data_IF_837092533843
#
_entry.id   IF_837092533843
#
_cell.length_a   1.000
_cell.length_b   1.000
_cell.length_c   1.000
_cell.angle_alpha   90.00
_cell.angle_beta   90.00
_cell.angle_gamma   90.00
#
_symmetry.space_group_name_H-M   'P 1'
#
loop_
_entity.id
_entity.type
_entity.pdbx_description
1 polymer ?
#
# COMPACT_ATOMS: atom_id res chain seq x y z
N UNK A 1 -11.46 23.05 -11.72
CA UNK A 1 -12.15 21.98 -10.82
C UNK A 1 -10.90 21.35 -9.91
N UNK A 2 -11.04 21.19 -8.88
CA UNK A 2 -10.34 20.71 -7.78
C UNK A 2 -10.46 18.76 -8.50
N UNK A 3 -8.45 18.82 -8.29
CA UNK A 3 -8.49 17.08 -8.89
C UNK A 3 -8.95 16.57 -7.70
N UNK A 4 -9.79 15.07 -7.84
CA UNK A 4 -9.88 14.06 -6.77
C UNK A 4 -8.57 13.50 -5.88
N UNK A 5 -8.17 13.63 -4.71
CA UNK A 5 -7.00 12.76 -4.52
C UNK A 5 -7.03 11.34 -4.59
N UNK A 6 -8.12 11.04 -4.88
CA UNK A 6 -8.23 9.42 -5.04
C UNK A 6 -8.61 8.89 -5.97
N UNK A 7 -8.51 8.46 -7.55
CA UNK A 7 -9.17 7.96 -8.74
C UNK A 7 -9.56 6.53 -8.71
N UNK A 8 -10.74 6.23 -9.24
CA UNK A 8 -11.25 4.95 -9.10
C UNK A 8 -11.30 4.82 -10.92
N UNK A 9 -11.43 3.69 -11.19
CA UNK A 9 -11.62 2.81 -12.46
C UNK A 9 -11.48 1.67 -12.90
N UNK A 10 -12.84 1.11 -13.28
CA UNK A 10 -13.04 -0.45 -13.58
C UNK A 10 -12.61 -0.82 -14.95
N UNK A 11 -11.35 -1.77 -14.72
CA UNK A 11 -11.05 -1.87 -15.77
C UNK A 11 -11.90 -3.61 -16.51
N UNK A 12 -12.54 -3.90 -16.35
CA UNK A 12 -13.37 -5.06 -16.78
C UNK A 12 -12.91 -6.18 -15.84
N UNK A 13 -13.40 -7.66 -16.09
CA UNK A 13 -12.95 -8.69 -15.67
C UNK A 13 -12.65 -8.74 -14.15
N UNK A 14 -13.45 -8.28 -13.66
CA UNK A 14 -13.26 -7.65 -12.16
C UNK A 14 -12.35 -7.11 -11.46
N UNK A 15 -11.56 -6.37 -12.27
CA UNK A 15 -10.36 -5.56 -11.94
C UNK A 15 -10.57 -4.29 -11.41
N UNK A 16 -10.62 -3.08 -10.57
CA UNK A 16 -10.47 -2.51 -9.97
C UNK A 16 -9.10 -1.59 -10.08
N UNK A 17 -8.77 -0.19 -10.30
CA UNK A 17 -7.44 0.87 -10.34
C UNK A 17 -8.00 1.36 -9.67
N UNK A 18 -7.55 1.23 -8.17
CA UNK A 18 -7.27 2.74 -7.65
C UNK A 18 -6.06 3.40 -7.26
N UNK A 19 -6.37 4.87 -7.69
CA UNK A 19 -4.48 5.72 -8.20
C UNK A 19 -4.75 6.66 -7.01
N UNK A 20 -4.07 6.70 -6.15
CA UNK A 20 -3.88 7.73 -4.73
C UNK A 20 -3.32 9.04 -6.15
N UNK A 21 -3.89 10.32 -5.70
CA UNK A 21 -3.98 11.43 -7.20
C UNK A 21 -3.88 12.60 -6.16
N UNK A 22 -2.22 12.37 -5.33
CA UNK A 22 -1.84 14.11 -5.40
C UNK A 22 -0.49 13.90 -5.62
N UNK A 23 0.04 14.46 -7.09
CA UNK A 23 1.27 13.90 -7.26
C UNK A 23 2.47 15.44 -6.70
N UNK A 24 1.71 16.71 -6.92
CA UNK A 24 2.53 17.24 -6.32
C UNK A 24 2.54 17.33 -4.95
N UNK A 25 2.12 16.24 -3.89
CA UNK A 25 2.03 16.25 -2.75
C UNK A 25 3.23 14.81 -2.54
N UNK A 26 3.24 14.46 -3.18
CA UNK A 26 3.98 12.91 -3.59
C UNK A 26 3.47 11.71 -2.88
N UNK A 27 2.02 12.27 -3.31
CA UNK A 27 0.81 10.99 -2.87
C UNK A 27 1.22 11.01 -1.08
N UNK A 28 1.04 11.96 -0.15
CA UNK A 28 0.87 11.73 0.75
C UNK A 28 -0.71 11.48 1.25
N UNK A 29 -0.18 10.85 2.62
CA UNK A 29 -1.70 10.43 3.09
C UNK A 29 -1.92 11.84 3.96
N UNK A 30 -3.09 12.46 3.13
CA UNK A 30 -3.63 13.65 4.47
C UNK A 30 -5.17 12.40 4.81
N UNK A 31 -6.02 13.19 5.74
CA UNK A 31 -6.76 12.65 6.35
C UNK A 31 -7.90 12.17 5.18
N UNK A 32 -7.98 13.47 4.42
CA UNK A 32 -9.35 12.94 3.32
C UNK A 32 -8.57 11.60 2.47
N UNK A 33 -7.26 11.62 1.84
CA UNK A 33 -7.02 10.54 1.06
C UNK A 33 -7.21 8.99 1.65
N UNK A 34 -7.11 9.20 3.27
CA UNK A 34 -7.24 8.09 4.09
C UNK A 34 -8.61 7.90 4.08
N UNK A 35 -9.60 8.61 4.35
CA UNK A 35 -11.03 8.37 4.42
C UNK A 35 -11.61 7.51 3.02
N UNK A 36 -11.16 8.70 1.97
CA UNK A 36 -11.62 8.13 0.84
C UNK A 36 -11.19 6.63 0.75
N UNK A 37 -9.89 6.26 0.90
CA UNK A 37 -9.38 5.05 0.65
C UNK A 37 -10.73 3.74 1.67
N UNK A 38 -10.10 4.05 2.81
CA UNK A 38 -11.04 3.33 3.35
C UNK A 38 -12.88 3.22 2.88
N UNK A 39 -13.50 4.52 2.77
CA UNK A 39 -14.92 4.59 2.13
C UNK A 39 -14.50 3.88 0.74
N UNK A 40 -13.75 3.88 -0.38
CA UNK A 40 -13.80 3.47 -1.69
C UNK A 40 -13.88 1.94 -1.29
N UNK A 41 -12.91 1.21 -0.22
CA UNK A 41 -12.31 -0.27 -0.21
C UNK A 41 -13.72 -0.70 0.49
N UNK A 42 -14.63 -0.34 1.29
CA UNK A 42 -16.00 -0.48 1.90
C UNK A 42 -16.29 -0.70 1.10
N UNK A 43 -16.91 0.17 0.29
CA UNK A 43 -17.89 0.02 -1.08
C UNK A 43 -17.29 -1.76 -2.33
N UNK A 44 -15.98 -1.30 -2.49
CA UNK A 44 -15.35 -2.48 -3.22
C UNK A 44 -15.56 -3.80 -2.72
N UNK A 45 -15.83 -3.53 -1.39
CA UNK A 45 -15.58 -5.06 -0.20
C UNK A 45 -16.80 -5.67 -0.51
N UNK A 46 -18.30 -5.29 -0.43
CA UNK A 46 -19.75 -5.34 -0.78
C UNK A 46 -19.92 -5.65 -2.59
N UNK A 47 -19.17 -5.31 -3.27
CA UNK A 47 -19.73 -5.35 -5.30
C UNK A 47 -19.05 -6.22 -5.40
N UNK A 48 -19.80 -7.48 -5.98
CA UNK A 48 -19.80 -8.57 -6.30
C UNK A 48 -18.74 -8.36 -8.19
N UNK A 49 -18.58 -7.28 -8.31
CA UNK A 49 -18.15 -7.31 -9.96
C UNK A 49 -17.23 -6.70 -9.40
N UNK A 50 -16.57 -6.18 -8.37
CA UNK A 50 -14.98 -6.31 -8.27
C UNK A 50 -14.51 -7.69 -7.24
N UNK A 51 -13.51 -8.08 -8.08
CA UNK A 51 -12.93 -9.20 -7.69
C UNK A 51 -11.73 -8.87 -7.39
N UNK A 52 -10.43 -8.14 -7.67
CA UNK A 52 -9.23 -7.66 -7.35
C UNK A 52 -9.23 -5.66 -7.36
N UNK A 53 -8.58 -5.80 -6.61
CA UNK A 53 -8.03 -4.16 -6.45
C UNK A 53 -6.80 -3.79 -6.50
N UNK A 54 -6.43 -3.33 -7.69
CA UNK A 54 -4.96 -2.55 -8.07
C UNK A 54 -5.19 -1.08 -7.35
N UNK A 55 -3.82 -0.94 -6.91
CA UNK A 55 -3.55 0.19 -5.73
C UNK A 55 -2.27 0.77 -6.34
N UNK A 56 -2.62 1.98 -7.11
CA UNK A 56 -1.44 2.67 -7.92
C UNK A 56 -1.28 4.42 -7.28
N UNK A 57 0.09 4.82 -7.49
CA UNK A 57 0.18 6.40 -7.23
C UNK A 57 0.30 7.40 -8.61
N UNK A 58 -0.13 8.08 -8.84
CA UNK A 58 0.10 9.40 -9.94
C UNK A 58 1.10 9.63 -9.88
N UNK A 59 2.03 10.32 -10.58
CA UNK A 59 3.14 11.26 -10.85
C UNK A 59 4.57 10.39 -10.74
N UNK A 60 5.43 10.94 -9.69
CA UNK A 60 6.74 10.48 -9.88
C UNK A 60 6.83 9.66 -8.69
N UNK A 61 5.89 9.33 -7.57
CA UNK A 61 5.81 8.58 -6.41
C UNK A 61 4.90 7.80 -6.13
N UNK A 62 4.83 6.56 -5.89
CA UNK A 62 3.93 5.77 -5.08
C UNK A 62 2.83 6.40 -4.29
N UNK A 63 3.34 6.30 -2.98
CA UNK A 63 3.23 7.36 -1.51
C UNK A 63 4.38 7.71 -0.77
N UNK A 64 4.44 8.95 -0.25
CA UNK A 64 5.20 9.73 0.87
C UNK A 64 5.26 9.09 1.80
N UNK A 65 4.23 9.02 2.59
CA UNK A 65 3.63 8.37 3.84
C UNK A 65 3.14 9.40 4.50
N UNK A 66 2.66 9.85 5.91
CA UNK A 66 1.91 10.69 6.53
C UNK A 66 2.04 12.26 5.67
N UNK A 67 0.82 12.97 5.40
CA UNK A 67 1.20 14.04 5.33
C UNK A 67 2.08 15.49 6.18
N UNK A 68 3.13 15.83 6.35
CA UNK A 68 3.68 16.23 6.59
C UNK A 68 3.50 17.55 6.96
N UNK A 69 2.24 18.21 6.80
CA UNK A 69 1.81 19.07 7.28
C UNK A 69 0.67 18.99 8.12
N UNK A 70 0.14 17.68 8.67
CA UNK A 70 -0.49 17.27 9.52
C UNK A 70 0.48 16.76 10.59
N UNK A 71 1.36 15.91 10.20
CA UNK A 71 2.36 15.75 11.08
C UNK A 71 2.96 17.29 12.18
N UNK A 72 2.86 18.18 11.19
CA UNK A 72 3.59 19.24 12.22
C UNK A 72 2.66 20.03 13.01
N UNK A 73 1.08 20.04 12.57
CA UNK A 73 -0.19 20.62 13.08
C UNK A 73 -0.60 19.53 13.77
N UNK A 74 0.19 18.56 14.26
CA UNK A 74 -0.64 17.82 15.06
C UNK A 74 -0.12 18.20 16.66
N UNK A 75 -1.19 18.20 17.72
CA UNK A 75 -0.75 18.33 18.81
C UNK A 75 0.05 16.88 19.35
N UNK A 76 -0.41 16.01 19.15
CA UNK A 76 -0.31 14.70 19.42
C UNK A 76 -0.33 13.69 18.35
N UNK A 77 0.54 12.87 18.13
CA UNK A 77 1.41 12.36 16.85
C UNK A 77 0.52 10.98 17.23
N UNK A 78 0.20 10.53 19.16
CA UNK A 78 -0.46 9.34 18.89
C UNK A 78 -1.66 9.31 18.69
N UNK A 79 -2.89 10.27 18.59
CA UNK A 79 -4.13 10.72 18.27
C UNK A 79 -3.77 10.98 16.66
N UNK A 80 -3.52 11.64 15.68
CA UNK A 80 -2.64 11.22 14.45
C UNK A 80 -2.91 9.78 13.89
N UNK A 81 -2.29 9.13 14.58
CA UNK A 81 -1.85 7.58 13.65
C UNK A 81 -3.45 7.18 14.84
N UNK A 82 -3.83 7.06 15.39
CA UNK A 82 -5.29 6.77 15.97
C UNK A 82 -6.21 7.20 15.03
N UNK A 83 -6.52 8.33 14.25
CA UNK A 83 -6.93 8.28 13.42
C UNK A 83 -7.61 7.80 12.25
N UNK A 84 -5.72 7.45 11.93
CA UNK A 84 -5.85 6.19 10.69
C UNK A 84 -5.92 4.96 10.64
N UNK A 85 -6.47 4.66 11.82
CA UNK A 85 -6.80 3.28 12.44
C UNK A 85 -7.71 2.72 11.57
N UNK A 86 -9.00 3.76 11.32
CA UNK A 86 -9.96 2.88 9.90
C UNK A 86 -9.09 2.45 8.85
N UNK A 87 -8.20 3.72 8.37
CA UNK A 87 -7.63 3.32 6.83
C UNK A 87 -6.54 2.20 7.01
N UNK A 88 -5.98 2.08 7.87
CA UNK A 88 -4.95 0.84 8.42
C UNK A 88 -6.11 -0.26 8.31
N UNK A 89 -6.72 -0.30 8.88
CA UNK A 89 -7.76 -1.50 9.01
C UNK A 89 -8.61 -1.86 7.72
N UNK A 90 -9.13 -0.88 7.22
CA UNK A 90 -9.62 -1.10 5.69
C UNK A 90 -9.29 -1.48 4.89
N UNK A 91 -7.60 -1.64 4.92
CA UNK A 91 -6.84 -1.85 3.42
C UNK A 91 -6.66 -3.16 4.33
N UNK A 92 -5.87 -3.87 5.59
CA UNK A 92 -5.04 -4.97 5.79
C UNK A 92 -6.66 -5.81 6.00
N UNK A 93 -7.38 -5.81 6.25
CA UNK A 93 -8.61 -6.84 6.02
C UNK A 93 -9.67 -6.84 5.22
N UNK A 94 -9.32 -6.57 4.32
CA UNK A 94 -9.91 -6.09 2.63
C UNK A 94 -10.46 -7.63 2.84
N UNK A 95 -11.49 -7.81 2.29
CA UNK A 95 -11.82 -8.95 1.59
C UNK A 95 -11.64 -9.55 0.66
N UNK A 96 -10.89 -8.98 -0.45
CA UNK A 96 -10.62 -9.25 -1.79
C UNK A 96 -8.95 -8.95 -2.12
N UNK A 97 -8.19 -9.59 -3.01
CA UNK A 97 -7.07 -9.61 -3.01
C UNK A 97 -6.78 -7.89 -3.58
N UNK A 98 -5.68 -7.41 -3.25
CA UNK A 98 -5.14 -5.97 -3.23
C UNK A 98 -3.66 -6.35 -3.86
N UNK A 99 -3.17 -5.76 -5.18
CA UNK A 99 -1.64 -5.31 -5.62
C UNK A 99 -1.61 -4.09 -5.39
N UNK A 100 -0.24 -3.72 -4.87
CA UNK A 100 -0.07 -2.47 -4.81
C UNK A 100 1.20 -2.51 -6.51
N UNK A 101 1.32 -1.68 -7.43
CA UNK A 101 1.81 -0.99 -8.44
C UNK A 101 2.62 -0.17 -7.86
N UNK A 102 4.27 -0.86 -7.39
CA UNK A 102 4.58 0.73 -6.90
C UNK A 102 6.19 1.25 -7.75
N UNK A 103 6.10 2.10 -8.60
CA UNK A 103 6.52 2.69 -9.85
C UNK A 103 7.92 3.56 -8.94
N UNK A 104 7.43 4.10 -7.74
CA UNK A 104 8.49 4.94 -7.69
C UNK A 104 8.77 4.85 -6.00
N UNK A 105 8.74 6.18 -5.22
CA UNK A 105 8.97 5.88 -3.75
C UNK A 105 7.66 5.48 -3.08
N UNK A 106 8.34 4.62 -2.11
CA UNK A 106 7.14 3.76 -1.06
C UNK A 106 7.88 3.91 0.05
N UNK A 107 7.48 4.94 1.03
CA UNK A 107 8.44 5.35 2.09
C UNK A 107 7.73 5.64 2.94
N UNK A 108 8.42 5.52 4.42
CA UNK A 108 7.35 5.78 5.32
C UNK A 108 5.41 5.06 5.64
N UNK A 109 4.98 5.79 5.91
CA UNK A 109 3.15 5.36 5.61
C UNK A 109 3.45 5.03 4.45
N UNK A 110 3.59 5.24 3.36
CA UNK A 110 3.62 4.82 2.30
C UNK A 110 4.34 3.49 1.61
N UNK A 111 5.06 3.14 2.55
CA UNK A 111 5.51 1.73 2.49
C UNK A 111 4.12 0.74 3.22
N UNK A 112 4.35 1.22 4.41
CA UNK A 112 2.98 0.87 5.25
C UNK A 112 1.58 0.31 4.03
N UNK A 113 1.51 1.14 3.67
CA UNK A 113 0.49 1.27 2.88
C UNK A 113 0.54 -0.21 1.68
N UNK A 114 1.74 -0.22 1.40
CA UNK A 114 2.16 -1.35 0.20
C UNK A 114 2.47 -2.54 1.02
N UNK A 115 2.86 -2.53 2.39
CA UNK A 115 3.13 -3.83 3.19
C UNK A 115 1.41 -4.09 3.40
N UNK A 116 0.60 -3.64 4.11
CA UNK A 116 -1.13 -3.98 3.98
C UNK A 116 -1.43 -4.97 2.46
N UNK A 117 -1.33 -4.33 1.55
CA UNK A 117 -1.65 -4.94 0.43
C UNK A 117 -1.07 -6.39 0.22
N UNK A 118 -1.99 -7.27 -0.21
CA UNK A 118 -1.43 -8.63 -0.64
C UNK A 118 -0.34 -9.59 -1.24
N UNK A 119 -0.10 -8.35 -2.33
CA UNK A 119 0.98 -8.07 -2.94
C UNK A 119 1.70 -6.89 -3.44
N UNK A 120 2.71 -6.96 -3.93
CA UNK A 120 3.49 -5.64 -4.17
C UNK A 120 4.11 -6.16 -5.46
N UNK A 121 4.31 -5.12 -6.27
CA UNK A 121 4.91 -5.56 -7.81
C UNK A 121 5.68 -3.64 -8.35
N UNK A 122 6.45 -4.34 -8.17
CA UNK A 122 7.40 -2.77 -8.32
C UNK A 122 8.42 -2.52 -9.46
N UNK A 123 8.54 -0.99 -10.02
CA UNK A 123 9.12 -1.21 -10.69
C UNK A 123 10.77 -1.53 -10.62
N UNK A 124 11.65 -1.27 -11.24
CA UNK A 124 12.89 -1.33 -11.32
C UNK A 124 13.87 0.09 -10.61
N UNK A 125 12.96 0.77 -10.40
CA UNK A 125 13.46 2.45 -9.91
C UNK A 125 12.66 2.87 -8.37
N UNK A 126 12.00 1.91 -8.10
CA UNK A 126 10.97 1.69 -6.87
C UNK A 126 12.15 2.29 -5.63
N UNK A 127 11.57 2.95 -4.79
CA UNK A 127 12.48 3.12 -3.48
C UNK A 127 11.88 2.59 -2.30
N UNK A 128 12.45 1.74 -1.50
CA UNK A 128 11.10 1.22 -0.28
C UNK A 128 12.46 2.37 1.00
N UNK A 129 11.74 2.67 2.46
CA UNK A 129 11.90 2.62 3.49
C UNK A 129 11.25 3.12 4.19
N UNK A 130 11.69 2.83 5.72
CA UNK A 130 11.01 3.74 7.18
C UNK A 130 11.38 4.69 7.48
N UNK A 131 12.01 5.70 6.75
CA UNK A 131 13.29 6.79 7.62
C UNK A 131 12.70 7.58 9.22
N UNK A 132 11.57 7.55 9.21
CA UNK A 132 10.73 7.71 10.74
C UNK A 132 11.62 7.65 11.96
N UNK A 133 12.77 6.86 11.68
CA UNK A 133 13.71 7.04 12.91
C UNK A 133 14.38 8.53 13.15
N UNK A 134 14.74 8.49 12.33
CA UNK A 134 15.71 10.12 11.74
C UNK A 134 14.59 10.97 12.22
N UNK A 135 13.74 11.21 12.53
CA UNK A 135 13.09 11.96 12.66
C UNK A 135 12.19 12.02 14.69
N UNK A 136 12.93 10.95 15.09
CA UNK A 136 12.78 10.69 16.02
C UNK A 136 11.48 9.56 16.39
N UNK A 137 10.36 9.34 15.26
CA UNK A 137 9.31 8.75 14.75
C UNK A 137 9.55 7.40 14.82
N UNK A 138 8.72 6.42 15.86
CA UNK A 138 8.90 4.87 15.80
C UNK A 138 8.51 4.61 14.24
N UNK A 139 8.83 3.02 13.82
CA UNK A 139 8.44 2.95 12.23
C UNK A 139 7.56 1.76 12.90
N UNK A 140 6.41 1.26 11.89
CA UNK A 140 5.69 -0.01 11.90
C UNK A 140 5.98 -1.04 11.65
N UNK A 141 7.55 -1.90 12.52
CA UNK A 141 7.95 -2.63 12.99
C UNK A 141 7.42 -3.93 12.98
N UNK A 142 5.80 -3.90 13.48
CA UNK A 142 5.41 -5.42 13.70
C UNK A 142 4.83 -5.64 12.01
N UNK A 143 4.03 -4.89 11.39
CA UNK A 143 3.77 -4.72 9.57
C UNK A 143 5.27 -5.45 9.07
N UNK A 144 6.09 -4.44 9.06
CA UNK A 144 7.20 -5.04 8.56
C UNK A 144 8.01 -6.23 9.06
N UNK A 145 7.80 -6.47 9.83
CA UNK A 145 8.06 -8.26 10.57
C UNK A 145 7.33 -8.81 9.94
N UNK A 146 5.92 -8.19 9.90
CA UNK A 146 4.60 -9.81 9.57
C UNK A 146 5.29 -10.02 7.64
N UNK A 147 5.65 -9.42 7.07
CA UNK A 147 6.26 -9.58 5.83
C UNK A 147 7.77 -9.99 5.52
N UNK A 148 8.74 -9.40 6.18
CA UNK A 148 10.17 -9.88 6.27
C UNK A 148 10.85 -10.85 7.15
N UNK A 149 11.83 -11.05 6.91
CA UNK A 149 12.35 -11.91 8.06
C UNK A 149 12.52 -10.93 9.25
N UNK A 150 12.56 -11.42 10.46
CA UNK A 150 12.48 -10.44 11.28
C UNK A 150 13.75 -9.78 11.99
N UNK A 151 15.47 -10.30 11.20
CA UNK A 151 16.50 -9.39 11.32
C UNK A 151 16.42 -8.60 10.40
N UNK A 152 15.85 -8.46 9.08
CA UNK A 152 15.77 -7.72 7.99
C UNK A 152 14.91 -6.50 8.45
N UNK A 153 13.31 -6.35 9.14
CA UNK A 153 12.43 -5.57 9.73
C UNK A 153 13.60 -4.67 10.54
N UNK A 154 14.11 -5.48 11.35
CA UNK A 154 15.02 -4.60 12.29
C UNK A 154 16.04 -3.77 11.70
N UNK A 155 17.02 -4.06 10.87
CA UNK A 155 17.98 -3.45 10.29
C UNK A 155 16.83 -1.97 9.31
N UNK A 156 15.68 -2.51 8.69
CA UNK A 156 15.13 -1.42 7.98
C UNK A 156 14.35 -0.64 9.03
N UNK A 157 13.56 -0.74 10.23
CA UNK A 157 13.22 0.12 11.23
C UNK A 157 14.18 0.88 12.22
N UNK A 158 15.20 0.12 12.31
CA UNK A 158 16.13 0.90 12.90
C UNK A 158 17.07 1.60 12.59
N UNK A 159 17.23 1.28 11.39
CA UNK A 159 18.66 2.55 10.83
C UNK A 159 17.51 3.11 9.62
N UNK A 160 16.36 3.34 9.39
CA UNK A 160 15.50 4.32 8.53
C UNK A 160 16.41 4.43 6.96
N UNK A 161 17.06 3.04 6.85
CA UNK A 161 17.73 3.46 5.44
C UNK A 161 16.62 2.86 4.13
N UNK A 162 16.96 3.80 3.16
CA UNK A 162 16.31 3.44 2.01
C UNK A 162 16.94 2.26 1.14
N UNK A 163 16.20 1.85 0.13
CA UNK A 163 16.30 0.56 -0.61
C UNK A 163 15.99 0.60 -1.90
N UNK A 164 16.48 -0.22 -2.99
CA UNK A 164 15.96 -0.50 -4.57
C UNK A 164 14.94 -1.34 -4.35
N UNK A 165 14.31 -1.86 -5.70
CA UNK A 165 13.69 -2.79 -5.80
C UNK A 165 14.18 -4.15 -6.03
N UNK A 166 15.41 -4.14 -6.61
CA UNK A 166 16.44 -5.41 -6.61
C UNK A 166 17.08 -6.24 -5.26
N UNK A 167 17.07 -4.84 -4.19
CA UNK A 167 16.83 -5.50 -2.52
C UNK A 167 15.41 -6.12 -2.13
N UNK A 168 14.80 -5.28 -2.16
CA UNK A 168 13.15 -5.82 -1.71
C UNK A 168 12.76 -6.88 -2.07
N UNK A 169 13.17 -7.12 -3.80
CA UNK A 169 13.14 -8.65 -4.12
C UNK A 169 13.75 -9.81 -3.17
N UNK A 170 15.40 -9.19 -2.98
CA UNK A 170 15.93 -10.49 -2.39
C UNK A 170 15.22 -11.04 -1.17
N UNK A 171 14.81 -10.01 -0.60
CA UNK A 171 14.39 -9.64 0.97
C UNK A 171 12.90 -10.51 1.42
N UNK A 172 11.91 -10.21 -0.28
CA UNK A 172 10.66 -10.71 0.00
C UNK A 172 9.69 -9.74 0.26
N UNK A 173 10.05 -8.63 0.07
CA UNK A 173 9.47 -7.48 0.29
C UNK A 173 8.44 -7.13 -0.55
N UNK A 174 9.00 -7.26 -2.06
CA UNK A 174 8.20 -7.15 -3.12
C UNK A 174 8.16 -8.90 -3.73
N UNK A 175 6.78 -9.17 -4.58
CA UNK A 175 6.84 -10.24 -5.24
C UNK A 175 7.27 -10.32 -6.46
N UNK A 176 7.46 -9.16 -6.89
CA UNK A 176 7.80 -9.72 -8.95
C UNK A 176 8.60 -7.57 -8.97
N UNK A 177 9.52 -7.61 -9.65
CA UNK A 177 10.26 -6.52 -10.78
C UNK A 177 10.22 -6.62 -12.16
N UNK A 178 9.20 -5.57 -12.28
CA UNK A 178 9.20 -5.22 -13.55
C UNK A 178 9.69 -4.08 -14.31
N UNK A 179 10.14 -3.71 -15.56
CA UNK A 179 10.54 -2.49 -16.34
C UNK A 179 9.48 -1.48 -16.13
N UNK A 180 9.70 -0.29 -16.36
CA UNK A 180 8.84 0.66 -15.95
C UNK A 180 7.42 1.10 -17.16
N UNK A 181 8.02 0.04 -18.35
CA UNK A 181 7.01 0.67 -19.59
C UNK A 181 6.06 -0.67 -19.21
N UNK A 182 6.20 -1.76 -18.66
CA UNK A 182 5.57 -2.66 -18.67
C UNK A 182 4.35 -3.44 -17.00
N UNK A 183 5.02 -2.60 -16.55
CA UNK A 183 5.14 -2.44 -14.89
C UNK A 183 3.36 -2.51 -14.86
N UNK A 184 2.60 -1.51 -15.15
CA UNK A 184 0.60 -1.29 -14.82
C UNK A 184 0.18 -2.61 -16.02
N UNK A 185 0.66 -3.04 -17.46
CA UNK A 185 0.52 -3.75 -18.09
C UNK A 185 0.18 -5.34 -17.41
N UNK A 186 1.58 -5.36 -17.29
CA UNK A 186 1.58 -6.70 -16.53
C UNK A 186 1.08 -6.89 -14.84
N UNK A 187 0.77 -6.01 -14.39
CA UNK A 187 -0.14 -6.30 -12.89
C UNK A 187 -1.23 -6.35 -13.45
N UNK A 188 -1.86 -5.43 -14.30
CA UNK A 188 -3.65 -5.77 -14.78
C UNK A 188 -3.69 -7.30 -15.16
N UNK A 189 -3.05 -7.66 -16.25
CA UNK A 189 -2.73 -8.82 -16.63
C UNK A 189 -3.02 -10.05 -15.14
N UNK A 190 -1.40 -9.81 -14.45
CA UNK A 190 -2.03 -10.43 -13.09
C UNK A 190 -3.17 -10.73 -12.80
N UNK A 191 -4.02 -9.46 -12.28
CA UNK A 191 -5.09 -8.86 -11.55
C UNK A 191 -6.27 -9.77 -12.06
N UNK A 192 -5.82 -9.27 -13.23
CA UNK A 192 -7.39 -10.45 -14.38
C UNK A 192 -7.12 -12.03 -14.35
N UNK A 193 -5.93 -12.51 -14.16
CA UNK A 193 -5.73 -13.93 -13.82
C UNK A 193 -6.58 -14.37 -12.33
N UNK A 194 -5.92 -13.37 -11.53
CA UNK A 194 -6.57 -13.29 -10.20
C UNK A 194 -7.77 -13.71 -10.20
N UNK A 195 -8.48 -12.55 -10.71
CA UNK A 195 -10.17 -12.43 -10.60
C UNK A 195 -10.82 -13.62 -11.58
N UNK A 196 -10.31 -14.20 -12.35
CA UNK A 196 -10.47 -15.35 -13.35
C UNK A 196 -11.16 -16.59 -12.32
N UNK A 197 -9.95 -16.73 -11.17
CA UNK A 197 -9.77 -17.86 -10.57
C UNK A 197 -10.68 -17.77 -9.58
N UNK A 198 -11.15 -19.28 -9.55
CA UNK A 198 -12.74 -19.16 -8.95
C UNK A 198 -12.15 -19.74 -7.05
N UNK A 199 -11.06 -19.98 -7.03
CA UNK A 199 -10.65 -20.47 -5.82
C UNK A 199 -9.90 -19.10 -5.33
N UNK A 200 -9.43 -17.91 -5.66
CA UNK A 200 -8.76 -16.74 -5.23
C UNK A 200 -9.19 -16.39 -4.19
N UNK A 201 -10.68 -15.72 -3.93
CA UNK A 201 -11.75 -15.63 -3.04
C UNK A 201 -11.18 -16.51 -1.83
N UNK A 202 -11.05 -17.71 -1.84
CA UNK A 202 -11.29 -18.57 -1.09
C UNK A 202 -9.67 -18.67 0.31
N UNK A 203 -8.95 -18.68 -0.89
CA UNK A 203 -7.53 -17.91 -0.77
C UNK A 203 -7.33 -17.49 0.07
N UNK A 204 -7.85 -15.91 -0.18
CA UNK A 204 -7.66 -14.72 0.24
C UNK A 204 -8.58 -14.66 1.54
N UNK A 205 -9.92 -15.49 1.93
CA UNK A 205 -10.27 -15.53 3.08
C UNK A 205 -8.97 -16.84 4.52
N UNK A 206 -8.58 -17.09 3.62
CA UNK A 206 -7.38 -18.26 4.58
C UNK A 206 -6.73 -17.06 5.09
N UNK A 207 -5.97 -16.30 3.87
CA UNK A 207 -4.79 -15.31 4.47
C UNK A 207 -5.26 -14.52 5.65
N UNK A 208 -5.93 -14.14 5.30
CA UNK A 208 -7.21 -12.92 6.62
C UNK A 208 -7.25 -13.95 7.69
N UNK A 209 -7.43 -15.30 7.71
CA UNK A 209 -7.62 -15.78 9.05
C UNK A 209 -6.30 -16.21 9.78
N UNK A 210 -5.32 -15.67 8.79
CA UNK A 210 -3.88 -16.09 9.61
C UNK A 210 -3.22 -15.12 9.79
N UNK A 211 -4.02 -13.44 9.58
CA UNK A 211 -3.27 -12.48 9.21
C UNK A 211 -2.49 -11.69 10.94
N UNK A 212 -1.88 -11.60 11.28
CA UNK A 212 -1.67 -10.87 12.47
C UNK A 212 -2.75 -9.60 12.77
N UNK A 213 -3.20 -9.17 14.39
CA UNK A 213 -3.83 -8.08 14.39
C UNK A 213 -2.87 -7.22 15.00
N UNK A 214 -2.52 -6.42 13.80
CA UNK A 214 -1.85 -4.99 13.55
C UNK A 214 -2.61 -4.01 14.23
N UNK A 215 -3.90 -3.64 13.72
CA UNK A 215 -4.75 -2.63 13.60
C UNK A 215 -6.00 -2.52 14.57
N UNK A 216 -5.81 -2.32 15.62
CA UNK A 216 -7.19 -2.35 16.76
C UNK A 216 -6.87 -1.63 18.04
#
# INVERSE_FOLDING_TARGET
MATQPLQTEARGDGVNLLTLNRPDRRNALNAELRGLLADTLALLATDDSCRVVVLAGNGPTFCAGFDLDEIRAADSLEDLFAEADAYHHAVHTFPKPIIAVIHGPAVAGGMDLALMCDMRIAGAEAIFGQPQVKAGIPAAFDLVASVVAEPVARDICLTGRLFGAAEALSMGLVNRVADGDDLMESTLALATEIASSPASAAAKAQFLAGQPELFG
#
